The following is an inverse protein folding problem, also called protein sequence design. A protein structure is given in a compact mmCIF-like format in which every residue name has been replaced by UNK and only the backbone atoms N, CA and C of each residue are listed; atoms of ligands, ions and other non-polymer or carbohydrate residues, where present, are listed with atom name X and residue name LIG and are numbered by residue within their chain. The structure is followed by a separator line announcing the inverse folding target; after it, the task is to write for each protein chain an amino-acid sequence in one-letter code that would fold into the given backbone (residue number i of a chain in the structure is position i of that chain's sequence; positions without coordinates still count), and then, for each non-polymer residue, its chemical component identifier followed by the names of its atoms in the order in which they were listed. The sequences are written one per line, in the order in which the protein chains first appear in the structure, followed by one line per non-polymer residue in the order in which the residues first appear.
data_IF_424881379337
#
_entry.id   IF_424881379337
#
_cell.length_a   1.000
_cell.length_b   1.000
_cell.length_c   1.000
_cell.angle_alpha   90.00
_cell.angle_beta   90.00
_cell.angle_gamma   90.00
#
_symmetry.space_group_name_H-M   'P 1'
#
loop_
_entity.id
_entity.type
_entity.pdbx_description
1 polymer ?
#
# COMPACT_ATOMS: atom_id res chain seq x y z
N UNK A 1 6.78 13.99 -4.08
CA UNK A 1 6.98 12.77 -3.35
C UNK A 1 5.91 12.28 -2.43
N UNK A 2 5.94 10.70 -2.56
CA UNK A 2 4.67 10.38 -1.59
C UNK A 2 5.20 9.76 -0.84
N UNK A 3 4.54 9.39 0.47
CA UNK A 3 5.07 8.19 1.62
C UNK A 3 4.49 7.02 1.03
N UNK A 4 5.48 6.22 1.33
CA UNK A 4 5.38 5.07 1.20
C UNK A 4 3.93 4.37 1.93
N UNK A 5 2.88 3.70 1.20
CA UNK A 5 1.63 3.14 1.49
C UNK A 5 1.71 1.80 3.04
N UNK A 6 0.76 1.53 3.16
CA UNK A 6 1.06 0.68 4.50
C UNK A 6 1.15 -1.05 3.85
N UNK A 7 2.33 -1.26 3.90
CA UNK A 7 3.02 -2.13 3.05
C UNK A 7 2.43 -3.16 3.68
N UNK A 8 2.40 -3.43 4.93
CA UNK A 8 1.95 -4.69 6.04
C UNK A 8 0.95 -5.26 5.35
N UNK A 9 0.30 -4.31 5.25
CA UNK A 9 -1.56 -4.46 4.65
C UNK A 9 -1.74 -5.40 3.14
N UNK A 10 -0.59 -5.46 2.22
CA UNK A 10 -0.76 -5.94 0.76
C UNK A 10 -1.18 -7.29 1.17
N UNK A 11 -2.26 -8.12 0.65
CA UNK A 11 -2.51 -9.04 0.22
C UNK A 11 -1.21 -9.98 0.19
N UNK A 12 -0.34 -10.18 -0.74
CA UNK A 12 0.89 -10.45 -1.13
C UNK A 12 1.79 -11.12 0.26
N UNK A 13 2.10 -9.72 1.08
CA UNK A 13 2.23 -9.59 2.28
C UNK A 13 2.07 -10.28 2.99
N UNK A 14 0.60 -10.16 3.83
CA UNK A 14 -0.15 -10.88 4.45
C UNK A 14 -0.25 -12.46 4.36
N UNK A 15 -0.26 -12.92 3.13
CA UNK A 15 0.33 -14.29 2.56
C UNK A 15 1.32 -14.95 2.92
N UNK A 16 2.58 -13.65 2.52
CA UNK A 16 3.65 -14.23 2.57
C UNK A 16 4.17 -14.84 3.84
N UNK A 17 3.68 -13.54 5.24
CA UNK A 17 4.53 -14.02 6.26
C UNK A 17 3.67 -14.12 7.63
N UNK A 18 4.36 -15.25 8.08
CA UNK A 18 2.91 -14.99 9.73
C UNK A 18 3.11 -13.85 10.40
N UNK A 19 1.63 -13.64 10.71
CA UNK A 19 1.28 -12.12 11.28
C UNK A 19 0.26 -12.62 12.60
N UNK A 20 0.42 -11.88 13.51
CA UNK A 20 -1.34 -11.74 14.25
C UNK A 20 -1.81 -10.71 13.96
N UNK A 21 -2.96 -10.73 13.67
CA UNK A 21 -4.44 -9.78 13.17
C UNK A 21 -4.06 -9.69 12.14
N UNK A 22 -4.40 -8.60 11.49
CA UNK A 22 -5.37 -8.13 9.88
C UNK A 22 -3.58 -7.64 9.17
N UNK A 23 -2.65 -7.13 9.75
CA UNK A 23 -1.46 -7.09 9.11
C UNK A 23 -0.19 -7.34 9.26
N UNK A 24 0.67 -7.45 8.61
CA UNK A 24 2.10 -7.74 9.09
C UNK A 24 2.91 -6.43 9.66
N UNK A 25 2.81 -6.26 11.43
CA UNK A 25 3.09 -5.22 12.01
C UNK A 25 4.00 -4.70 11.71
N UNK A 26 5.40 -5.33 12.02
CA UNK A 26 6.91 -5.34 11.38
C UNK A 26 7.28 -4.41 10.28
N UNK A 27 6.79 -4.94 9.49
CA UNK A 27 6.59 -3.95 8.14
C UNK A 27 6.17 -2.81 8.28
N UNK A 28 4.78 -2.58 8.33
CA UNK A 28 4.37 -1.12 8.94
C UNK A 28 5.24 -0.18 9.90
N UNK A 29 5.74 -0.94 10.18
CA UNK A 29 6.99 -0.24 11.52
C UNK A 29 7.91 0.64 10.59
N UNK A 30 8.29 -0.19 9.41
CA UNK A 30 9.20 0.18 8.97
C UNK A 30 8.93 1.12 7.56
N UNK A 31 8.07 0.75 7.28
CA UNK A 31 7.01 2.31 6.51
C UNK A 31 7.36 3.14 7.17
N UNK A 32 6.91 3.04 8.06
CA UNK A 32 6.78 4.38 9.62
C UNK A 32 7.45 5.26 10.07
N UNK A 33 8.94 4.59 9.93
CA UNK A 33 10.38 4.55 10.04
C UNK A 33 10.71 5.98 8.87
N UNK A 34 10.21 5.10 7.26
CA UNK A 34 10.91 5.60 6.31
C UNK A 34 10.32 6.92 6.20
N UNK A 35 8.91 6.91 6.25
CA UNK A 35 7.95 8.20 5.50
C UNK A 35 8.00 9.21 7.09
N UNK A 36 8.64 8.84 8.47
CA UNK A 36 9.05 10.04 9.25
C UNK A 36 10.61 10.61 8.86
N UNK A 37 11.19 10.28 8.05
CA UNK A 37 12.46 10.08 7.43
C UNK A 37 12.27 11.29 6.47
N UNK A 38 10.82 10.89 5.76
CA UNK A 38 11.00 11.96 4.04
C UNK A 38 10.59 13.42 4.29
N UNK A 39 10.08 13.48 5.12
CA UNK A 39 9.93 15.53 4.60
C UNK A 39 10.84 15.95 5.69
N UNK A 40 12.24 15.42 5.92
CA UNK A 40 13.24 16.02 6.42
C UNK A 40 14.20 15.98 4.95
N UNK A 41 14.27 14.61 4.56
CA UNK A 41 15.11 14.42 3.57
C UNK A 41 14.91 15.88 2.42
N UNK A 42 13.12 15.70 2.00
CA UNK A 42 12.65 16.83 1.29
C UNK A 42 13.01 17.90 1.26
N UNK A 43 12.78 18.71 2.36
CA UNK A 43 13.27 20.25 3.20
C UNK A 43 14.97 20.04 2.59
N UNK A 44 15.41 19.64 3.20
CA UNK A 44 17.46 19.48 2.61
C UNK A 44 17.50 19.29 0.96
N UNK A 45 16.70 18.58 0.38
CA UNK A 45 16.91 18.89 -0.93
C UNK A 45 16.23 20.28 -1.86
N UNK A 46 15.20 20.74 -1.15
CA UNK A 46 14.83 22.06 -1.81
C UNK A 46 15.43 23.33 -1.46
N UNK A 47 16.15 23.11 -0.44
CA UNK A 47 17.34 23.87 0.57
C UNK A 47 18.93 23.85 -0.49
N UNK A 48 19.32 22.67 -0.85
CA UNK A 48 20.23 22.41 -1.85
C UNK A 48 20.24 22.24 -3.01
N UNK A 49 18.97 22.20 -3.67
CA UNK A 49 18.65 21.94 -5.28
C UNK A 49 18.11 23.54 -5.78
N UNK A 50 18.86 24.50 -6.03
CA UNK A 50 17.90 25.61 -6.23
C UNK A 50 17.16 25.64 -7.38
N UNK A 51 16.02 26.23 -7.51
CA UNK A 51 14.84 26.06 -8.60
C UNK A 51 14.35 24.68 -8.56
N UNK A 52 14.23 24.10 -7.54
CA UNK A 52 13.40 23.03 -7.30
C UNK A 52 12.82 23.16 -6.01
N UNK A 53 11.41 22.81 -6.25
CA UNK A 53 10.38 22.72 -4.98
C UNK A 53 9.65 21.05 -5.10
N UNK A 54 9.59 20.27 -3.77
CA UNK A 54 9.55 19.22 -3.53
C UNK A 54 8.53 19.51 -2.57
N UNK A 55 7.03 18.66 -3.01
CA UNK A 55 5.99 18.57 -2.05
C UNK A 55 6.13 17.39 -1.39
N UNK A 56 5.39 16.84 -0.05
CA UNK A 56 5.46 15.79 0.33
C UNK A 56 3.77 15.34 0.20
N UNK A 57 3.68 14.19 -0.38
CA UNK A 57 2.41 13.53 -0.47
C UNK A 57 2.11 12.38 1.03
N UNK A 58 0.81 13.05 1.85
CA UNK A 58 1.09 11.89 2.60
C UNK A 58 -0.45 11.05 2.35
N UNK A 59 -0.03 9.51 1.81
CA UNK A 59 -0.38 8.64 1.21
C UNK A 59 -0.54 7.24 2.15
N UNK A 60 0.08 7.43 3.25
CA UNK A 60 0.24 6.15 4.31
C UNK A 60 -1.40 6.22 4.96
N UNK A 61 -1.54 7.20 5.53
CA UNK A 61 -3.23 6.89 6.48
C UNK A 61 -4.02 6.81 5.74
N UNK A 62 -3.84 7.62 4.45
CA UNK A 62 -5.44 7.27 3.02
C UNK A 62 -5.53 5.64 2.95
N UNK A 63 -4.44 5.22 2.64
CA UNK A 63 -4.29 3.74 2.33
C UNK A 63 -4.89 2.74 3.44
N UNK A 64 -4.49 3.61 4.64
CA UNK A 64 -4.46 2.61 6.03
C UNK A 64 -6.03 2.26 5.95
N UNK A 65 -6.59 3.77 5.88
CA UNK A 65 -8.07 4.06 5.95
C UNK A 65 -8.51 3.15 5.08
N UNK A 66 -8.64 3.65 3.59
CA UNK A 66 -8.77 2.58 2.98
C UNK A 66 -9.33 0.82 2.93
N UNK A 67 -8.06 0.66 4.01
CA UNK A 67 -8.11 -1.29 3.81
C UNK A 67 -8.78 -1.17 4.98
N UNK A 68 -8.89 -0.18 6.40
CA UNK A 68 -9.45 -0.76 7.68
C UNK A 68 -11.10 -0.33 7.07
N UNK A 69 -11.55 0.81 6.73
CA UNK A 69 -12.96 1.46 5.99
C UNK A 69 -13.26 1.23 4.83
N UNK A 70 -12.95 0.61 4.01
CA UNK A 70 -12.91 0.14 2.24
C UNK A 70 -14.22 0.25 2.09
N UNK A 71 -15.42 0.37 2.88
CA UNK A 71 -16.83 0.74 2.02
C UNK A 71 -17.11 2.31 1.94
N UNK A 72 -16.06 2.94 2.69
CA UNK A 72 -16.12 4.74 2.52
C UNK A 72 -15.32 5.23 1.50
N UNK A 73 -14.64 4.40 0.76
CA UNK A 73 -14.10 4.92 -0.09
C UNK A 73 -14.78 3.82 -1.71
N UNK A 74 -16.25 3.29 -1.40
CA UNK A 74 -16.70 2.31 -2.29
C UNK A 74 -15.80 1.14 -2.67
N UNK A 75 -14.93 0.49 -1.64
CA UNK A 75 -14.57 -0.76 -1.78
C UNK A 75 -15.07 -1.92 -1.27
N UNK A 76 -15.23 -3.25 -1.54
CA UNK A 76 -16.10 -4.11 -1.29
C UNK A 76 -14.82 -5.01 -0.58
N UNK A 77 -13.70 -5.33 -0.82
CA UNK A 77 -12.50 -6.12 -0.68
C UNK A 77 -11.22 -5.62 -0.44
N UNK A 78 -10.65 -5.66 0.48
CA UNK A 78 -9.24 -4.92 0.41
C UNK A 78 -8.21 -6.31 0.82
N UNK A 79 -8.56 -7.62 1.08
CA UNK A 79 -7.67 -8.87 1.27
C UNK A 79 -7.36 -9.73 0.32
N UNK A 80 -8.14 -9.16 -0.57
CA UNK A 80 -7.71 -10.42 -1.86
C UNK A 80 -7.25 -9.73 -3.06
N UNK A 81 -6.60 -10.53 -4.23
CA UNK A 81 -5.96 -9.71 -5.23
C UNK A 81 -7.58 -9.62 -6.45
N UNK A 82 -7.38 -8.49 -6.76
CA UNK A 82 -8.57 -8.81 -7.85
C UNK A 82 -8.50 -9.34 -9.41
N UNK A 83 -7.17 -10.04 -9.28
CA UNK A 83 -7.18 -11.21 -10.73
C UNK A 83 -6.70 -12.53 -9.35
N UNK A 84 -6.85 -13.49 -10.50
CA UNK A 84 -6.18 -14.90 -10.12
C UNK A 84 -4.61 -14.69 -10.38
N UNK A 85 -3.97 -15.21 -9.24
CA UNK A 85 -2.52 -14.86 -9.27
C UNK A 85 -2.17 -15.94 -9.41
N UNK A 86 -0.44 -15.95 -9.80
CA UNK A 86 0.54 -17.59 -9.23
C UNK A 86 0.29 -16.70 -7.96
N UNK A 87 0.90 -18.21 -7.17
CA UNK A 87 1.61 -18.31 -5.88
C UNK A 87 0.93 -18.07 -5.01
N UNK A 88 -0.23 -18.51 -5.46
CA UNK A 88 -1.58 -18.39 -4.40
C UNK A 88 -1.79 -17.08 -3.60
N UNK A 89 -1.38 -15.72 -4.41
CA UNK A 89 -1.99 -14.45 -3.71
C UNK A 89 -0.68 -13.74 -3.34
N UNK A 90 0.70 -14.89 -3.83
CA UNK A 90 1.93 -14.12 -3.44
C UNK A 90 2.65 -13.22 -4.36
N UNK A 91 2.17 -13.47 -5.91
CA UNK A 91 3.11 -13.24 -7.46
C UNK A 91 1.89 -12.49 -8.11
N UNK A 92 2.30 -11.95 -9.06
CA UNK A 92 1.60 -11.29 -10.20
C UNK A 92 0.02 -12.02 -10.36
N UNK A 93 -0.75 -11.27 -11.31
CA UNK A 93 -1.59 -11.73 -12.05
C UNK A 93 -1.67 -12.48 -13.16
N UNK A 94 -2.31 -13.90 -13.35
CA UNK A 94 -1.94 -14.98 -14.48
C UNK A 94 -2.61 -14.25 -15.57
N UNK A 95 -2.15 -13.53 -16.53
CA UNK A 95 -2.45 -13.33 -18.34
C UNK A 95 -3.55 -13.92 -18.28
N UNK A 96 -4.50 -13.39 -19.33
CA UNK A 96 -5.95 -13.79 -19.80
C UNK A 96 -6.73 -15.11 -18.81
N UNK A 97 -6.64 -15.07 -17.61
CA UNK A 97 -7.42 -15.32 -16.52
C UNK A 97 -8.71 -14.00 -15.69
N UNK A 98 -9.60 -13.76 -16.50
CA UNK A 98 -10.30 -12.73 -15.42
C UNK A 98 -10.78 -13.78 -14.51
N UNK A 99 -10.77 -12.73 -12.86
CA UNK A 99 -11.68 -13.57 -12.12
C UNK A 99 -13.03 -13.33 -12.22
N UNK A 100 -13.85 -14.45 -11.90
CA UNK A 100 -14.85 -14.92 -11.93
C UNK A 100 -16.13 -13.82 -11.38
N UNK A 101 -15.57 -13.29 -10.17
CA UNK A 101 -16.56 -12.53 -9.79
C UNK A 101 -16.16 -10.66 -9.04
N UNK A 102 -16.87 -10.26 -10.20
CA UNK A 102 -16.79 -9.06 -10.21
C UNK A 102 -16.38 -8.00 -8.60
N UNK A 103 -15.09 -8.11 -8.51
CA UNK A 103 -14.94 -7.15 -6.83
C UNK A 103 -14.73 -5.68 -7.46
N UNK A 104 -16.20 -4.89 -7.69
CA UNK A 104 -16.02 -3.32 -8.11
C UNK A 104 -15.46 -2.80 -6.76
N UNK A 105 -14.16 -2.15 -7.29
CA UNK A 105 -13.34 -0.93 -6.07
C UNK A 105 -12.58 -1.91 -5.50
N UNK A 106 -11.48 -2.22 -5.87
CA UNK A 106 -10.74 -2.65 -4.86
C UNK A 106 -9.02 -1.98 -4.86
N UNK A 107 -8.62 -1.61 -3.51
CA UNK A 107 -7.22 -1.35 -3.73
C UNK A 107 -6.31 -1.64 -4.35
N UNK A 108 -5.73 -1.40 -5.48
CA UNK A 108 -4.45 -1.33 -6.49
C UNK A 108 -3.36 -0.88 -4.96
N UNK A 109 -2.74 -1.68 -4.49
CA UNK A 109 -1.87 -1.36 -3.51
C UNK A 109 0.00 -2.16 -4.02
#
# INVERSE_FOLDING_TARGET
MFEIGPIGCIPSITRKYKHNGQYVEEINQLVTLFNKKLGTILKDLTSTLQGSAFTLGHVNWLGFDAIVNPSSYGLTDTSNPCCITWANGTSGCIPFLAQTNTISGMVII
#
